data_IF_491112521182
#
_entry.id   IF_491112521182
#
_cell.length_a   1.000
_cell.length_b   1.000
_cell.length_c   1.000
_cell.angle_alpha   90.00
_cell.angle_beta   90.00
_cell.angle_gamma   90.00
#
_symmetry.space_group_name_H-M   'P 1'
#
loop_
_entity.id
_entity.type
_entity.pdbx_description
1 polymer ?
#
# COMPACT_ATOMS: atom_id res chain seq x y z
N UNK A 1 2.17 -1.63 -9.13
CA UNK A 1 1.99 -1.24 -7.91
C UNK A 1 3.12 -1.00 -7.03
N UNK A 2 3.80 -0.49 -7.15
CA UNK A 2 5.20 -0.51 -6.26
C UNK A 2 5.05 0.96 -5.34
N UNK A 3 4.66 2.05 -6.04
CA UNK A 3 3.99 3.57 -5.20
C UNK A 3 3.44 3.03 -4.39
N UNK A 4 1.72 2.76 -4.73
CA UNK A 4 0.67 2.22 -4.24
C UNK A 4 1.16 0.66 -3.08
N UNK A 5 1.59 0.19 -2.98
CA UNK A 5 2.06 -1.18 -2.15
C UNK A 5 3.03 -0.08 -1.07
N UNK A 6 3.83 0.58 -1.35
CA UNK A 6 4.54 1.75 -0.24
C UNK A 6 4.05 2.11 0.26
N UNK A 7 3.13 2.96 0.19
CA UNK A 7 2.26 3.91 0.43
C UNK A 7 1.73 3.60 1.79
N UNK A 8 0.47 2.49 1.28
CA UNK A 8 -0.12 1.38 1.49
C UNK A 8 0.15 0.76 2.82
N UNK A 9 1.40 0.60 2.81
CA UNK A 9 1.60 -0.14 3.77
C UNK A 9 2.31 0.12 4.80
N UNK A 10 3.21 1.62 4.10
CA UNK A 10 3.66 3.02 5.18
C UNK A 10 2.67 3.29 6.21
N UNK A 11 1.29 3.85 5.33
CA UNK A 11 0.38 4.28 5.86
C UNK A 11 -0.71 3.42 6.87
N UNK A 12 -0.63 1.93 6.88
CA UNK A 12 -1.13 0.80 7.60
C UNK A 12 -0.41 0.68 9.23
N UNK A 13 1.70 0.54 8.66
CA UNK A 13 1.72 0.57 9.72
C UNK A 13 2.30 1.68 10.94
N UNK A 14 2.36 2.67 9.98
CA UNK A 14 2.32 3.91 10.62
C UNK A 14 1.28 4.33 11.29
N UNK A 15 0.24 3.73 10.68
CA UNK A 15 -1.42 4.01 11.60
C UNK A 15 -1.43 3.27 12.96
N UNK A 16 -0.91 2.12 12.64
CA UNK A 16 -1.16 0.77 13.83
C UNK A 16 0.13 1.53 14.87
N UNK A 17 1.55 1.84 14.32
CA UNK A 17 2.41 2.38 15.20
C UNK A 17 2.27 3.57 16.41
N UNK A 18 2.28 4.69 15.33
CA UNK A 18 2.31 6.64 15.92
C UNK A 18 1.36 6.55 16.62
N UNK A 19 0.87 7.65 17.61
CA UNK A 19 0.04 8.03 18.18
C UNK A 19 -1.28 8.50 17.44
N UNK A 20 -0.66 9.31 16.03
CA UNK A 20 -2.23 10.02 15.37
C UNK A 20 -2.88 8.69 14.93
N UNK A 21 -2.98 6.90 14.81
CA UNK A 21 -3.27 6.37 14.80
C UNK A 21 -3.85 5.30 16.55
N UNK A 22 -3.15 3.96 16.10
CA UNK A 22 -3.35 3.37 17.36
C UNK A 22 -2.25 3.79 18.59
N UNK A 23 -1.36 3.96 18.41
CA UNK A 23 0.06 4.31 18.82
C UNK A 23 -0.33 2.56 19.82
N UNK A 24 0.06 1.70 18.84
CA UNK A 24 0.47 0.20 19.26
C UNK A 24 1.70 0.00 19.53
N UNK A 25 2.66 1.28 18.59
CA UNK A 25 4.55 0.49 18.99
C UNK A 25 5.20 -0.02 20.06
N UNK A 26 4.46 0.67 21.34
CA UNK A 26 4.95 0.39 22.42
C UNK A 26 4.30 -0.93 23.38
N UNK A 27 3.36 -1.35 22.44
CA UNK A 27 1.89 -2.52 23.11
C UNK A 27 2.86 -3.43 22.44
N UNK A 28 3.06 -3.45 20.92
CA UNK A 28 3.48 -4.79 20.30
C UNK A 28 4.55 -5.56 20.64
N UNK A 29 4.67 -6.68 20.73
CA UNK A 29 6.05 -7.79 20.60
C UNK A 29 6.74 -7.46 19.53
N UNK A 30 7.72 -7.96 19.08
CA UNK A 30 8.62 -7.88 18.06
C UNK A 30 7.73 -8.95 16.84
N UNK A 31 7.53 -10.31 17.40
CA UNK A 31 7.00 -10.71 16.64
C UNK A 31 5.33 -10.72 16.53
N UNK A 32 4.75 -10.01 17.43
CA UNK A 32 3.12 -9.22 16.71
C UNK A 32 3.42 -8.40 15.72
N UNK A 33 4.54 -7.85 15.34
CA UNK A 33 4.68 -6.87 14.45
C UNK A 33 4.70 -7.17 13.08
N UNK A 34 5.82 -8.32 13.33
CA UNK A 34 6.23 -9.35 11.96
C UNK A 34 5.19 -10.38 11.84
N UNK A 35 4.38 -10.65 12.64
CA UNK A 35 3.16 -11.49 11.83
C UNK A 35 2.19 -10.65 10.96
N UNK A 36 1.66 -9.14 12.25
CA UNK A 36 1.09 -7.94 11.21
C UNK A 36 1.21 -7.84 10.12
N UNK A 37 2.82 -7.38 9.93
CA UNK A 37 3.43 -6.98 8.47
C UNK A 37 3.80 -8.24 7.84
N UNK A 38 3.70 -9.66 8.10
CA UNK A 38 3.91 -10.56 6.61
C UNK A 38 2.09 -10.67 6.49
N UNK A 39 1.48 -10.62 7.38
CA UNK A 39 -0.32 -10.82 6.86
C UNK A 39 -0.61 -9.72 5.93
N UNK A 40 0.15 -8.23 6.39
CA UNK A 40 -0.26 -6.91 5.08
C UNK A 40 0.67 -7.28 4.04
N UNK A 41 1.81 -7.74 3.89
CA UNK A 41 2.62 -8.32 2.52
C UNK A 41 1.67 -9.24 1.66
N UNK A 42 1.23 -10.51 2.11
CA UNK A 42 0.45 -10.96 1.73
C UNK A 42 -0.75 -10.96 1.07
N UNK A 43 -1.66 -9.96 2.00
CA UNK A 43 -2.51 -9.60 1.39
C UNK A 43 -2.19 -8.54 0.04
N UNK A 44 -1.28 -7.45 0.33
CA UNK A 44 -1.06 -6.46 -0.96
C UNK A 44 -0.28 -7.27 -2.16
N UNK A 45 0.59 -8.57 -2.01
CA UNK A 45 0.72 -9.15 -3.06
C UNK A 45 -0.34 -9.84 -3.41
N UNK A 46 -1.63 -10.54 -2.97
CA UNK A 46 -2.77 -11.09 -3.64
C UNK A 46 -3.62 -9.69 -4.47
N UNK A 47 -3.68 -8.58 -3.61
CA UNK A 47 -4.53 -7.43 -4.40
C UNK A 47 -3.91 -7.03 -5.27
N UNK A 48 -2.47 -6.91 -5.21
CA UNK A 48 -1.61 -6.51 -6.60
C UNK A 48 -1.78 -7.21 -7.82
N UNK A 49 -1.96 -8.85 -7.60
CA UNK A 49 -1.95 -9.75 -8.79
C UNK A 49 -3.27 -9.37 -9.53
N UNK A 50 -4.44 -9.14 -8.98
CA UNK A 50 -5.91 -9.30 -8.97
C UNK A 50 -6.14 -7.82 -9.45
N UNK A 51 -5.35 -6.91 -8.88
CA UNK A 51 -5.25 -5.43 -9.84
C UNK A 51 -4.95 -5.41 -10.78
N UNK A 52 -3.81 -5.58 -11.49
CA UNK A 52 -2.46 -5.85 -12.40
C UNK A 52 -3.47 -6.61 -13.20
N UNK A 53 -3.96 -7.86 -13.18
CA UNK A 53 -4.71 -8.41 -14.05
C UNK A 53 -6.23 -7.49 -15.00
N UNK A 54 -6.51 -6.67 -14.46
CA UNK A 54 -7.31 -6.14 -15.05
C UNK A 54 -6.94 -4.45 -15.26
N UNK A 55 -5.85 -3.70 -14.58
CA UNK A 55 -5.58 -2.43 -14.59
C UNK A 55 -3.70 -2.55 -14.93
N UNK A 56 -3.47 -1.60 -15.69
CA UNK A 56 -2.18 -1.11 -16.02
C UNK A 56 -1.18 -0.72 -14.99
N UNK A 57 -1.72 -0.50 -14.06
CA UNK A 57 -1.09 0.82 -13.66
C UNK A 57 -1.77 0.81 -11.72
N UNK A 58 -0.78 0.90 -10.94
CA UNK A 58 -1.20 1.08 -9.53
C UNK A 58 -2.30 2.35 -9.56
N UNK A 59 -3.17 2.40 -8.49
CA UNK A 59 -4.15 3.92 -8.42
C UNK A 59 -3.34 5.28 -8.24
N UNK A 60 -2.34 5.00 -7.37
CA UNK A 60 -1.09 6.01 -6.49
C UNK A 60 -0.05 6.52 -8.39
N UNK A 61 0.15 5.24 -8.93
CA UNK A 61 1.19 5.41 -9.68
C UNK A 61 0.41 6.08 -11.26
N UNK A 62 -0.95 5.82 -11.65
CA UNK A 62 -1.59 6.16 -12.43
C UNK A 62 -2.10 7.43 -12.41
N UNK A 63 -2.34 8.13 -10.96
CA UNK A 63 -3.14 9.62 -10.44
C UNK A 63 -0.69 10.37 -10.69
N UNK A 64 0.04 9.78 -10.08
CA UNK A 64 1.49 10.11 -10.32
C UNK A 64 1.65 10.41 -12.20
N UNK A 65 1.66 9.62 -12.73
CA UNK A 65 1.98 9.69 -14.08
C UNK A 65 0.62 10.92 -14.74
N UNK A 66 -0.54 10.60 -14.70
CA UNK A 66 -1.46 11.95 -15.20
C UNK A 66 -0.99 13.08 -14.74
N UNK A 67 -0.73 13.46 -13.79
CA UNK A 67 0.58 15.35 -12.45
C UNK A 67 1.42 14.98 -13.67
N UNK A 68 1.92 13.89 -13.75
CA UNK A 68 3.51 13.85 -14.82
C UNK A 68 3.46 14.75 -15.78
N UNK A 69 2.32 14.01 -16.61
CA UNK A 69 2.11 14.31 -18.24
C UNK A 69 1.35 15.07 -18.49
N UNK A 70 0.34 15.92 -17.01
CA UNK A 70 -0.16 16.72 -17.45
C UNK A 70 -1.66 16.39 -18.34
N UNK A 71 -1.99 14.93 -18.49
CA UNK A 71 -3.19 13.92 -19.17
C UNK A 71 -3.47 12.97 -18.39
N UNK A 72 -4.70 12.74 -18.63
CA UNK A 72 -5.56 11.38 -18.05
C UNK A 72 -5.30 10.52 -18.82
N UNK A 73 -4.29 9.64 -18.38
CA UNK A 73 -4.04 8.54 -19.39
C UNK A 73 -4.95 7.26 -18.86
N UNK A 74 -5.25 6.18 -19.90
CA UNK A 74 -6.07 5.02 -19.43
C UNK A 74 -5.49 4.25 -18.91
N UNK A 75 -6.27 3.91 -17.43
CA UNK A 75 -5.78 3.00 -16.63
C UNK A 75 -6.05 1.47 -17.12
N UNK A 76 -6.80 1.14 -17.37
CA UNK A 76 -7.89 -0.24 -17.83
C UNK A 76 -6.76 -0.79 -18.90
N UNK A 77 -6.45 -2.23 -18.88
CA UNK A 77 -5.61 -3.11 -19.65
C UNK A 77 -6.09 -2.98 -20.81
#
# INVERSE_FOLDING_TARGET
MALTNYLTQSLVLTFLAYGWGLGLALKLSGFQVLGISFLLYVAQVILSGLWLSKFKYGPLEWVWRCITYWRILSIRA
#
